data_IF_797095381577
#
_entry.id   IF_797095381577
#
_cell.length_a   1.000
_cell.length_b   1.000
_cell.length_c   1.000
_cell.angle_alpha   90.00
_cell.angle_beta   90.00
_cell.angle_gamma   90.00
#
_symmetry.space_group_name_H-M   'P 1'
#
loop_
_entity.id
_entity.type
_entity.pdbx_description
1 polymer ?
#
# COMPACT_ATOMS: atom_id res chain seq x y z
N UNK A 1 -35.20 19.93 23.26
CA UNK A 1 -34.37 18.57 24.74
C UNK A 1 -34.76 17.18 23.57
N UNK A 2 -35.45 16.74 23.66
CA UNK A 2 -36.06 15.32 22.95
C UNK A 2 -35.36 15.16 21.73
N UNK A 3 -35.63 15.98 20.86
CA UNK A 3 -35.40 15.99 19.24
C UNK A 3 -33.15 16.00 19.27
N UNK A 4 -32.71 16.66 20.12
CA UNK A 4 -31.34 16.63 19.80
C UNK A 4 -30.74 14.98 20.11
N UNK A 5 -31.07 14.58 21.09
CA UNK A 5 -30.89 13.51 21.32
C UNK A 5 -31.49 12.02 20.51
N UNK A 6 -32.63 12.56 20.23
CA UNK A 6 -32.62 11.02 18.68
C UNK A 6 -31.71 11.63 17.45
N UNK A 7 -32.07 12.57 16.96
CA UNK A 7 -30.10 12.74 15.84
C UNK A 7 -29.08 12.61 16.81
N UNK A 8 -28.83 12.64 17.38
CA UNK A 8 -27.66 12.75 17.99
C UNK A 8 -27.41 11.02 18.08
N UNK A 9 -28.72 9.88 18.39
CA UNK A 9 -28.61 8.63 18.48
C UNK A 9 -28.45 8.32 17.24
N UNK A 10 -29.42 8.58 16.08
CA UNK A 10 -29.13 8.44 14.53
C UNK A 10 -27.70 8.65 14.35
N UNK A 11 -27.48 9.57 14.45
CA UNK A 11 -25.97 9.92 13.78
C UNK A 11 -24.90 8.37 14.15
N UNK A 12 -24.92 8.06 15.87
CA UNK A 12 -24.00 7.19 16.48
C UNK A 12 -24.92 5.75 16.08
N UNK A 13 -25.79 5.09 15.48
CA UNK A 13 -26.02 4.20 14.60
C UNK A 13 -25.94 4.03 13.19
N UNK A 14 -25.98 5.82 12.52
CA UNK A 14 -25.32 5.52 10.92
C UNK A 14 -24.16 5.64 10.91
N UNK A 15 -23.34 6.06 12.24
CA UNK A 15 -21.40 5.31 12.30
C UNK A 15 -21.25 4.27 12.73
N UNK A 16 -21.97 3.78 13.50
CA UNK A 16 -21.74 1.97 13.93
C UNK A 16 -22.38 1.06 12.95
N UNK A 17 -23.65 1.41 11.87
CA UNK A 17 -23.43 0.75 10.17
C UNK A 17 -22.87 0.77 9.61
N UNK A 18 -22.11 1.78 9.66
CA UNK A 18 -21.02 2.05 8.12
C UNK A 18 -19.64 1.36 8.56
N UNK A 19 -19.73 1.71 9.98
CA UNK A 19 -17.97 0.64 10.54
C UNK A 19 -18.94 -0.54 10.50
N UNK A 20 -19.89 -1.58 10.55
CA UNK A 20 -20.39 -2.94 10.62
C UNK A 20 -19.90 -3.24 9.19
N UNK A 21 -20.58 -2.48 7.97
CA UNK A 21 -20.97 -2.58 6.71
C UNK A 21 -19.23 -3.05 6.30
N UNK A 22 -18.44 -2.14 6.55
CA UNK A 22 -16.70 -1.96 6.54
C UNK A 22 -16.33 -3.26 7.01
N UNK A 23 -16.41 -3.90 8.01
CA UNK A 23 -15.67 -4.97 8.66
C UNK A 23 -16.36 -5.88 8.04
N UNK A 24 -18.00 -6.22 7.80
CA UNK A 24 -18.31 -7.37 7.46
C UNK A 24 -17.97 -7.59 6.09
N UNK A 25 -17.87 -6.80 4.83
CA UNK A 25 -17.09 -6.85 3.56
C UNK A 25 -15.81 -7.28 3.42
N UNK A 26 -14.82 -6.63 4.53
CA UNK A 26 -13.89 -7.14 4.46
C UNK A 26 -13.65 -8.72 4.83
N UNK A 27 -14.27 -8.92 5.99
CA UNK A 27 -14.31 -10.03 6.51
C UNK A 27 -14.87 -11.31 5.16
N UNK A 28 -15.89 -11.05 4.86
CA UNK A 28 -16.40 -11.73 3.92
C UNK A 28 -15.03 -11.91 2.97
N UNK A 29 -14.67 -10.28 2.40
CA UNK A 29 -13.23 -11.02 1.30
C UNK A 29 -12.37 -11.93 1.80
N UNK A 30 -11.81 -11.57 2.95
CA UNK A 30 -11.15 -12.64 3.50
C UNK A 30 -11.34 -14.23 3.48
N UNK A 31 -12.53 -14.28 4.23
CA UNK A 31 -13.34 -15.82 3.80
C UNK A 31 -13.16 -16.31 2.71
N UNK A 32 -13.53 -15.54 1.60
CA UNK A 32 -13.34 -15.64 0.14
C UNK A 32 -12.15 -16.16 -0.53
N UNK A 33 -11.01 -15.20 -0.18
CA UNK A 33 -9.65 -15.31 -0.28
C UNK A 33 -9.55 -16.76 0.01
N UNK A 34 -9.81 -17.32 1.77
CA UNK A 34 -8.93 -18.77 2.02
C UNK A 34 -9.92 -19.75 1.75
N UNK A 35 -11.22 -19.68 1.22
CA UNK A 35 -11.72 -20.49 0.15
C UNK A 35 -10.86 -20.92 -1.40
N UNK A 36 -10.84 -19.83 -1.52
CA UNK A 36 -10.23 -20.00 -2.40
C UNK A 36 -8.68 -20.52 -2.73
N UNK A 37 -8.23 -20.14 -1.77
CA UNK A 37 -6.86 -20.72 -1.44
C UNK A 37 -6.95 -22.30 -1.03
N UNK A 38 -8.09 -22.54 -0.33
CA UNK A 38 -8.12 -24.39 0.19
C UNK A 38 -8.21 -24.98 -1.01
N UNK A 39 -9.72 -24.19 -1.74
CA UNK A 39 -9.58 -25.32 -2.92
C UNK A 39 -8.98 -25.53 -4.42
N UNK A 40 -7.76 -24.34 -4.21
CA UNK A 40 -7.06 -24.14 -5.74
C UNK A 40 -5.24 -24.59 -4.88
N UNK A 41 -5.21 -25.02 -3.94
CA UNK A 41 -3.80 -25.10 -2.78
C UNK A 41 -4.09 -26.65 -2.97
N UNK A 42 -3.19 -27.74 -4.05
CA UNK A 42 -3.00 -28.59 -4.48
C UNK A 42 -1.84 -28.83 -3.45
N UNK A 43 -1.09 -29.72 -2.58
CA UNK A 43 -0.01 -30.36 -2.40
C UNK A 43 0.64 -29.92 -0.92
N UNK A 44 1.29 -30.48 -0.63
CA UNK A 44 2.10 -30.67 0.83
C UNK A 44 2.44 -29.14 0.88
N UNK A 45 1.79 -28.33 2.16
CA UNK A 45 1.87 -27.19 3.30
C UNK A 45 0.74 -25.97 2.55
N UNK A 46 -0.82 -27.14 2.18
CA UNK A 46 -2.59 -26.20 1.61
C UNK A 46 -2.05 -25.37 3.09
N UNK A 47 -2.15 -26.13 4.27
CA UNK A 47 -2.58 -25.04 5.23
C UNK A 47 -1.72 -24.03 5.59
N UNK A 48 -0.35 -23.86 5.46
CA UNK A 48 0.23 -22.54 5.17
C UNK A 48 0.05 -21.56 4.03
N UNK A 49 0.01 -22.44 2.83
CA UNK A 49 -0.71 -21.42 1.71
C UNK A 49 -2.40 -20.78 2.17
N UNK A 50 -3.04 -21.37 3.01
CA UNK A 50 -3.70 -20.75 3.40
C UNK A 50 -4.12 -19.56 4.43
N UNK A 51 -2.99 -20.15 5.60
CA UNK A 51 -2.65 -18.94 6.28
C UNK A 51 -2.05 -17.85 6.06
N UNK A 52 -1.09 -18.24 4.85
CA UNK A 52 -0.19 -16.87 4.00
C UNK A 52 -1.51 -16.01 2.95
N UNK A 53 -2.35 -16.57 2.34
CA UNK A 53 -3.68 -15.95 1.88
C UNK A 53 -4.52 -15.01 2.54
N UNK A 54 -4.53 -15.16 3.91
CA UNK A 54 -5.30 -14.59 4.85
C UNK A 54 -4.34 -13.37 5.21
N UNK A 55 -3.17 -14.03 5.22
CA UNK A 55 -2.34 -12.65 5.85
C UNK A 55 -1.97 -11.72 4.91
N UNK A 56 -1.69 -12.07 3.53
CA UNK A 56 -1.45 -11.58 2.93
C UNK A 56 -2.84 -10.69 2.20
N UNK A 57 -3.84 -11.29 2.11
CA UNK A 57 -5.35 -10.30 2.29
C UNK A 57 -5.45 -9.52 3.11
N UNK A 58 -5.31 -9.78 4.44
CA UNK A 58 -4.82 -8.71 5.53
C UNK A 58 -3.59 -7.52 4.89
N UNK A 59 -2.82 -7.74 5.23
CA UNK A 59 -1.84 -6.72 4.59
C UNK A 59 -2.09 -5.95 3.16
N UNK A 60 -2.56 -6.82 2.36
CA UNK A 60 -3.30 -5.98 0.71
C UNK A 60 -4.35 -4.46 1.46
N UNK A 61 -5.21 -5.22 2.17
CA UNK A 61 -6.34 -4.41 2.71
C UNK A 61 -5.82 -3.14 3.35
N UNK A 62 -4.85 -3.15 4.13
CA UNK A 62 -3.88 -2.14 4.76
C UNK A 62 -3.02 -1.82 4.66
N UNK A 63 -2.45 -1.79 3.21
CA UNK A 63 -1.62 -1.17 1.92
C UNK A 63 -2.74 -0.23 1.52
N UNK A 64 -3.85 -1.08 0.67
CA UNK A 64 -4.86 -0.07 0.40
C UNK A 64 -5.74 1.29 0.77
N UNK A 65 -5.95 0.33 2.50
CA UNK A 65 -6.08 1.99 3.26
C UNK A 65 -5.19 2.85 3.33
N UNK A 66 -4.12 2.86 3.79
CA UNK A 66 -2.88 3.60 4.01
C UNK A 66 -2.38 4.55 2.53
N UNK A 67 -2.62 3.94 1.18
CA UNK A 67 -1.89 4.59 -0.04
C UNK A 67 -2.72 5.04 -0.53
N UNK A 68 -4.09 4.71 -0.54
CA UNK A 68 -5.16 4.81 -1.49
C UNK A 68 -4.90 6.84 -1.59
N UNK A 69 -4.74 7.60 -0.54
CA UNK A 69 -4.78 9.05 0.05
C UNK A 69 -3.71 9.57 -1.19
N UNK A 70 -2.89 9.08 -1.59
CA UNK A 70 -1.55 9.31 -2.11
C UNK A 70 -1.52 9.43 -3.62
N UNK A 71 -2.51 8.70 -4.35
CA UNK A 71 -3.12 8.87 -5.96
C UNK A 71 -4.19 9.26 -5.98
N UNK A 72 -4.99 9.14 -5.24
CA UNK A 72 -6.37 9.91 -5.59
C UNK A 72 -6.07 11.49 -4.63
N UNK A 73 -5.99 11.43 -3.40
CA UNK A 73 -5.80 12.89 -3.01
C UNK A 73 -5.62 14.46 -3.26
N UNK A 74 -4.74 14.39 -4.43
CA UNK A 74 -5.13 15.39 -5.37
C UNK A 74 -6.43 15.57 -6.28
N UNK A 75 -6.40 14.72 -6.79
CA UNK A 75 -7.17 14.95 -7.78
C UNK A 75 -8.84 15.36 -7.08
N UNK A 76 -9.05 14.28 -6.05
CA UNK A 76 -10.29 14.37 -5.17
C UNK A 76 -10.32 16.00 -3.97
N UNK A 77 -9.12 15.69 -3.86
CA UNK A 77 -8.75 17.24 -3.20
C UNK A 77 -9.33 18.72 -4.43
N UNK A 78 -8.76 18.42 -5.44
CA UNK A 78 -8.71 19.52 -5.84
C UNK A 78 -10.57 20.03 -6.79
N UNK A 79 -11.33 18.79 -6.49
CA UNK A 79 -12.76 18.67 -6.74
C UNK A 79 -12.49 18.60 -8.15
N UNK A 80 -11.67 17.74 -8.96
CA UNK A 80 -11.80 17.27 -10.36
C UNK A 80 -12.47 16.17 -10.38
N UNK A 81 -12.55 15.54 -9.60
CA UNK A 81 -13.11 14.56 -9.61
C UNK A 81 -13.78 13.70 -8.27
N UNK A 82 -15.32 12.77 -7.89
CA UNK A 82 -15.71 12.20 -6.31
C UNK A 82 -14.89 10.99 -6.15
N UNK A 83 -15.25 11.27 -5.07
CA UNK A 83 -14.02 10.23 -4.19
C UNK A 83 -14.45 8.78 -4.69
N UNK A 84 -15.43 8.58 -5.54
CA UNK A 84 -16.31 6.83 -5.33
C UNK A 84 -15.57 6.78 -7.18
N UNK A 85 -15.11 7.72 -8.22
CA UNK A 85 -14.62 7.75 -9.08
C UNK A 85 -13.26 7.29 -8.82
N UNK A 86 -12.58 8.52 -8.35
CA UNK A 86 -11.42 8.23 -8.02
C UNK A 86 -10.99 7.00 -7.13
N UNK A 87 -11.62 6.50 -6.61
CA UNK A 87 -11.41 5.01 -5.72
C UNK A 87 -11.85 3.70 -6.72
N UNK A 88 -12.73 3.98 -7.87
CA UNK A 88 -12.53 2.91 -9.01
C UNK A 88 -11.84 3.14 -9.97
N UNK A 89 -11.01 4.02 -10.63
CA UNK A 89 -9.89 4.07 -11.47
C UNK A 89 -8.90 3.69 -10.62
N UNK A 90 -8.48 3.91 -9.33
CA UNK A 90 -7.62 3.48 -8.77
C UNK A 90 -7.48 1.85 -8.43
N UNK A 91 -8.17 1.23 -7.80
CA UNK A 91 -8.44 -0.08 -8.07
C UNK A 91 -8.12 -0.57 -9.61
N UNK A 92 -8.40 0.07 -10.15
CA UNK A 92 -8.21 -0.54 -12.02
C UNK A 92 -6.62 -0.73 -11.91
N UNK A 93 -6.23 0.62 -11.69
CA UNK A 93 -5.06 0.41 -11.91
C UNK A 93 -3.80 -0.05 -10.94
N UNK A 94 -3.94 0.00 -10.03
CA UNK A 94 -3.72 -0.77 -8.78
C UNK A 94 -3.15 -1.80 -8.91
N UNK A 95 -3.96 -2.57 -9.07
CA UNK A 95 -4.16 -4.17 -9.85
C UNK A 95 -3.94 -4.59 -11.30
N UNK A 96 -3.87 -3.49 -11.98
CA UNK A 96 -3.11 -3.67 -13.16
C UNK A 96 -1.68 -3.50 -13.20
N UNK A 97 -1.25 -2.21 -12.27
CA UNK A 97 0.63 -2.13 -11.74
C UNK A 97 0.53 -3.40 -11.09
N UNK A 98 0.55 -3.73 -10.16
CA UNK A 98 0.78 -4.89 -9.55
C UNK A 98 0.88 -6.25 -10.52
N UNK A 99 0.26 -6.25 -11.18
CA UNK A 99 0.37 -7.47 -12.11
C UNK A 99 1.26 -6.96 -13.40
N UNK A 100 1.63 -5.97 -13.72
CA UNK A 100 2.19 -5.91 -14.69
C UNK A 100 3.92 -5.46 -14.18
N UNK A 101 4.02 -5.07 -13.12
CA UNK A 101 5.54 -4.17 -12.72
C UNK A 101 5.66 -5.52 -11.02
N UNK A 102 5.05 -5.89 -10.33
CA UNK A 102 4.91 -6.47 -9.09
C UNK A 102 5.68 -7.64 -9.21
N UNK A 103 6.19 -8.38 -9.96
CA UNK A 103 7.84 -9.53 -9.93
C UNK A 103 8.76 -8.99 -9.60
N UNK A 104 9.31 -7.45 -10.00
CA UNK A 104 10.35 -7.18 -9.31
C UNK A 104 10.44 -6.81 -8.27
N UNK A 105 9.05 -6.23 -7.57
CA UNK A 105 9.30 -6.12 -6.14
C UNK A 105 8.80 -6.88 -5.01
N UNK A 106 8.61 -8.07 -6.13
CA UNK A 106 8.40 -9.75 -5.01
C UNK A 106 9.87 -10.01 -4.69
N UNK A 107 10.31 -10.43 -6.24
CA UNK A 107 11.74 -10.72 -5.89
C UNK A 107 12.64 -10.15 -4.98
N UNK A 108 12.73 -8.33 -4.99
CA UNK A 108 13.53 -8.10 -4.25
C UNK A 108 13.02 -8.07 -2.62
N UNK A 109 11.65 -8.39 -2.28
CA UNK A 109 11.47 -8.41 -1.27
C UNK A 109 11.68 -10.16 -0.47
N UNK A 110 11.77 -11.32 -1.59
CA UNK A 110 11.99 -12.36 -0.99
C UNK A 110 13.43 -12.83 -0.97
N UNK A 111 14.41 -11.88 -1.83
CA UNK A 111 15.88 -12.13 -1.74
C UNK A 111 16.54 -11.16 -1.78
N UNK A 112 16.06 -10.36 -1.77
CA UNK A 112 17.16 -8.82 -1.63
C UNK A 112 17.53 -8.40 -0.34
N UNK A 113 16.74 -8.39 0.89
CA UNK A 113 16.43 -8.08 2.35
C UNK A 113 17.32 -9.35 3.14
N UNK A 114 17.24 -10.61 2.79
CA UNK A 114 17.96 -11.72 4.09
C UNK A 114 18.48 -12.68 2.66
N UNK A 115 19.78 -13.42 3.12
CA UNK A 115 20.18 -14.42 2.00
C UNK A 115 19.51 -15.50 2.53
N UNK A 116 18.38 -16.16 1.67
CA UNK A 116 17.75 -17.55 2.30
C UNK A 116 18.84 -18.45 2.15
N UNK A 117 20.02 -18.44 1.29
CA UNK A 117 21.15 -19.73 1.45
C UNK A 117 21.91 -20.08 2.28
N UNK A 118 21.84 -19.09 3.73
CA UNK A 118 22.13 -19.26 4.82
C UNK A 118 21.27 -19.62 5.72
N UNK A 119 20.09 -20.16 5.82
CA UNK A 119 19.18 -21.06 6.25
C UNK A 119 19.39 -22.38 5.71
N UNK A 120 18.85 -23.27 6.86
CA UNK A 120 19.52 -24.66 7.06
C UNK A 120 17.92 -25.39 6.41
N UNK A 121 17.03 -24.73 6.86
CA UNK A 121 15.68 -24.69 6.69
C UNK A 121 14.90 -24.25 5.72
N UNK A 122 14.19 -24.44 4.37
CA UNK A 122 13.44 -23.52 3.43
C UNK A 122 11.95 -22.94 4.15
N UNK A 123 11.61 -23.88 5.13
CA UNK A 123 10.47 -23.47 6.02
C UNK A 123 10.48 -22.12 6.94
N UNK A 124 11.77 -21.91 7.18
CA UNK A 124 12.39 -20.89 8.16
C UNK A 124 11.89 -19.46 7.57
N UNK A 125 12.45 -19.50 5.67
CA UNK A 125 11.98 -18.65 5.01
C UNK A 125 10.26 -18.19 4.93
N UNK A 126 9.71 -19.26 4.89
CA UNK A 126 8.13 -19.25 4.88
C UNK A 126 7.39 -18.67 6.33
N UNK A 127 7.87 -18.74 7.54
CA UNK A 127 7.91 -18.63 8.33
C UNK A 127 8.28 -16.88 8.84
N UNK A 128 9.15 -16.26 8.61
CA UNK A 128 9.65 -15.16 8.48
C UNK A 128 8.70 -14.49 7.96
N UNK A 129 8.80 -15.02 6.46
CA UNK A 129 7.93 -13.99 5.52
C UNK A 129 6.20 -14.18 6.09
N UNK A 130 5.72 -15.25 6.54
CA UNK A 130 4.07 -14.89 7.29
C UNK A 130 4.40 -13.98 8.93
N UNK A 131 5.21 -14.02 9.42
CA UNK A 131 5.50 -13.08 10.29
C UNK A 131 5.86 -11.85 9.85
N UNK A 132 6.55 -11.39 8.63
CA UNK A 132 6.94 -9.76 8.58
C UNK A 132 5.44 -9.31 7.79
N UNK A 133 4.62 -10.49 6.96
CA UNK A 133 3.52 -9.74 6.29
C UNK A 133 2.75 -9.36 7.73
N UNK A 134 2.32 -10.19 8.79
CA UNK A 134 1.23 -9.94 9.67
C UNK A 134 2.17 -8.71 10.86
N UNK A 135 2.97 -8.88 10.91
CA UNK A 135 3.71 -7.35 11.45
C UNK A 135 3.58 -6.11 10.88
N UNK A 136 4.00 -6.41 9.67
CA UNK A 136 3.80 -5.68 9.17
C UNK A 136 1.96 -4.74 8.92
N UNK A 137 1.31 -5.58 8.58
CA UNK A 137 -0.09 -5.56 7.81
C UNK A 137 -0.87 -4.45 9.53
N UNK A 138 -0.18 -4.91 10.92
CA UNK A 138 -0.72 -4.43 12.27
C UNK A 138 -0.69 -3.77 12.09
N UNK A 139 0.94 -3.18 12.26
CA UNK A 139 1.58 -2.21 12.33
C UNK A 139 0.62 -1.02 11.77
N UNK A 140 0.59 -1.04 10.07
CA UNK A 140 0.14 -0.48 9.04
C UNK A 140 -1.59 0.05 9.46
N UNK A 141 -2.33 -1.07 10.11
CA UNK A 141 -3.21 -1.50 10.37
C UNK A 141 -3.41 0.32 11.83
N UNK A 142 -2.73 -0.36 12.84
CA UNK A 142 -2.68 0.84 14.07
C UNK A 142 -2.56 2.29 13.25
N UNK A 143 -1.28 2.76 12.55
CA UNK A 143 -1.21 3.62 11.95
C UNK A 143 -2.43 4.51 11.83
N UNK A 144 -2.58 3.85 10.86
CA UNK A 144 -4.16 4.36 9.56
C UNK A 144 -5.26 4.60 10.65
N UNK A 145 -5.42 3.87 11.94
CA UNK A 145 -6.54 3.69 13.08
C UNK A 145 -5.96 5.34 13.60
N UNK A 146 -4.61 5.66 13.71
CA UNK A 146 -4.52 6.90 14.28
C UNK A 146 -4.11 8.08 13.67
N UNK A 147 -4.66 7.89 11.95
CA UNK A 147 -4.80 8.72 10.73
C UNK A 147 -2.88 9.04 10.47
N UNK A 148 -2.12 8.32 10.80
CA UNK A 148 -1.05 8.37 10.70
C UNK A 148 -0.40 8.03 9.23
N UNK A 149 0.09 8.87 8.38
CA UNK A 149 0.52 8.16 6.77
C UNK A 149 2.06 7.14 7.20
N UNK A 150 1.89 6.39 6.84
CA UNK A 150 3.41 5.78 7.13
C UNK A 150 3.65 4.86 5.99
N UNK A 151 4.95 4.92 5.68
CA UNK A 151 5.36 3.74 4.54
C UNK A 151 5.36 2.17 4.81
N UNK A 152 4.51 1.78 4.10
CA UNK A 152 4.25 0.64 3.98
C UNK A 152 5.52 -0.05 3.21
N UNK A 153 6.26 -0.06 2.64
CA UNK A 153 7.80 -0.62 2.41
C UNK A 153 8.85 -0.23 3.52
N UNK A 154 8.79 0.62 4.36
CA UNK A 154 9.72 0.69 5.51
C UNK A 154 9.07 -0.61 6.42
N UNK A 155 8.16 -0.60 6.86
CA UNK A 155 7.23 -1.43 7.89
C UNK A 155 7.72 -2.67 7.17
N UNK A 156 7.28 -2.99 5.75
CA UNK A 156 8.01 -4.82 4.98
C UNK A 156 9.04 -5.13 5.17
N UNK A 157 10.13 -3.96 4.95
CA UNK A 157 11.38 -4.03 5.01
C UNK A 157 12.11 -4.43 6.04
N UNK A 158 11.69 -3.48 7.41
CA UNK A 158 11.98 -3.59 8.21
C UNK A 158 11.48 -5.26 9.24
N UNK A 159 10.49 -5.63 8.87
CA UNK A 159 9.76 -6.57 9.38
C UNK A 159 10.36 -7.99 9.12
N UNK A 160 10.88 -8.14 7.60
CA UNK A 160 12.10 -9.15 6.88
C UNK A 160 13.40 -9.31 7.40
N UNK A 161 13.74 -7.87 7.98
CA UNK A 161 15.11 -7.93 8.20
C UNK A 161 14.98 -8.55 9.67
N UNK A 162 14.00 -7.93 10.31
CA UNK A 162 13.69 -8.20 12.00
C UNK A 162 13.22 -9.39 12.16
N UNK A 163 12.72 -10.63 11.02
CA UNK A 163 12.53 -11.51 10.98
C UNK A 163 13.69 -12.95 11.19
N UNK A 164 14.57 -12.34 9.90
CA UNK A 164 15.64 -12.71 9.38
C UNK A 164 16.54 -12.52 10.88
N UNK A 165 16.72 -11.59 11.60
CA UNK A 165 17.67 -11.56 12.45
C UNK A 165 17.62 -12.06 13.67
N UNK A 166 15.85 -12.60 13.91
CA UNK A 166 15.81 -13.10 15.11
C UNK A 166 16.16 -14.87 14.65
N UNK A 167 15.74 -14.80 13.44
CA UNK A 167 15.94 -16.48 12.95
C UNK A 167 17.29 -16.65 13.17
N UNK A 168 18.50 -15.89 12.40
CA UNK A 168 19.95 -16.34 12.04
C UNK A 168 20.83 -15.66 12.73
N UNK A 169 20.29 -14.12 13.09
CA UNK A 169 21.10 -13.22 13.20
C UNK A 169 21.23 -12.46 12.47
N UNK A 170 22.31 -11.42 12.78
CA UNK A 170 22.87 -10.05 11.76
C UNK A 170 23.25 -10.25 10.47
N UNK A 171 24.14 -11.67 10.12
CA UNK A 171 25.03 -11.77 9.09
C UNK A 171 24.10 -12.28 7.89
N UNK A 172 22.84 -12.84 8.49
CA UNK A 172 21.29 -12.89 7.27
C UNK A 172 21.15 -11.82 6.17
N UNK A 173 21.55 -10.56 6.48
CA UNK A 173 21.02 -9.43 6.37
C UNK A 173 22.10 -9.54 4.98
N UNK A 174 21.51 -9.10 3.79
CA UNK A 174 22.14 -8.16 2.75
C UNK A 174 22.46 -6.98 3.10
N UNK A 175 23.07 -7.13 3.24
CA UNK A 175 23.79 -5.05 3.83
C UNK A 175 24.11 -4.71 2.37
N UNK A 176 24.50 -4.92 1.15
CA UNK A 176 25.25 -4.26 0.57
C UNK A 176 23.63 -4.11 -0.41
N UNK A 177 22.60 -4.98 -0.52
CA UNK A 177 21.42 -4.61 -0.98
C UNK A 177 20.26 -3.65 -0.21
N UNK A 178 20.26 -3.50 1.01
CA UNK A 178 20.04 -2.78 2.38
C UNK A 178 20.57 -1.67 2.30
N UNK A 179 21.55 -0.97 1.76
CA UNK A 179 22.22 0.20 1.73
C UNK A 179 21.48 1.28 0.33
N UNK A 180 21.39 0.03 -0.89
CA UNK A 180 21.07 0.73 -1.86
C UNK A 180 19.24 0.98 -1.68
N UNK A 181 18.75 0.08 -0.76
CA UNK A 181 17.39 0.48 -0.54
C UNK A 181 17.31 1.58 0.38
N UNK A 182 17.80 1.78 1.57
CA UNK A 182 17.98 2.90 2.69
C UNK A 182 18.68 4.49 1.63
N UNK A 183 19.61 4.55 0.68
CA UNK A 183 19.87 5.33 -0.09
C UNK A 183 18.53 5.61 -1.04
N UNK A 184 17.83 5.00 -1.74
CA UNK A 184 16.47 4.94 -2.60
C UNK A 184 15.21 6.15 -1.61
N UNK A 185 15.02 5.70 -0.38
CA UNK A 185 14.57 5.99 0.49
C UNK A 185 15.12 7.93 0.87
N UNK A 186 16.20 7.72 0.39
CA UNK A 186 16.48 9.33 0.66
C UNK A 186 16.28 9.92 -0.48
N UNK A 187 17.22 9.05 -2.36
CA UNK A 187 17.24 9.82 -3.52
C UNK A 187 15.08 9.97 -3.88
N UNK A 188 14.58 9.20 -3.89
CA UNK A 188 13.34 9.04 -4.12
C UNK A 188 12.19 10.43 -4.00
N UNK A 189 12.34 10.78 -2.59
CA UNK A 189 11.74 12.31 -2.40
C UNK A 189 12.44 13.27 -2.93
N UNK A 190 13.65 13.38 -2.68
CA UNK A 190 14.57 14.31 -3.68
C UNK A 190 14.16 14.92 -5.01
N UNK A 191 14.12 13.29 -6.09
CA UNK A 191 13.97 13.46 -7.20
C UNK A 191 12.80 13.72 -7.27
N UNK A 192 11.75 13.37 -6.82
CA UNK A 192 10.25 13.79 -6.72
C UNK A 192 10.24 14.84 -6.97
N UNK A 193 10.35 15.75 -5.38
CA UNK A 193 10.51 17.34 -5.28
C UNK A 193 11.09 17.99 -6.54
N UNK A 194 11.97 17.53 -6.67
CA UNK A 194 12.75 18.30 -7.61
C UNK A 194 12.43 18.22 -9.34
N UNK A 195 11.40 17.25 -9.76
CA UNK A 195 10.77 17.07 -10.72
C UNK A 195 9.38 17.95 -10.54
N UNK A 196 8.58 17.61 -9.51
CA UNK A 196 7.29 18.08 -9.22
C UNK A 196 7.86 19.87 -9.27
N UNK A 197 9.10 20.80 -8.94
CA UNK A 197 9.14 22.10 -9.11
C UNK A 197 9.53 22.41 -10.25
N UNK A 198 10.14 21.69 -11.01
CA UNK A 198 10.51 21.38 -12.24
C UNK A 198 9.07 21.90 -13.50
N UNK A 199 8.10 20.80 -12.88
CA UNK A 199 7.29 20.85 -13.66
C UNK A 199 5.91 22.29 -13.25
N UNK A 200 6.13 22.18 -11.86
CA UNK A 200 5.61 23.29 -12.06
C UNK A 200 6.05 24.67 -12.51
N UNK A 201 7.28 24.68 -12.23
CA UNK A 201 7.71 26.34 -12.81
C UNK A 201 7.41 26.30 -14.72
N UNK A 202 7.53 24.95 -15.19
CA UNK A 202 7.04 24.62 -16.56
C UNK A 202 5.62 25.39 -17.21
N UNK A 203 4.93 24.56 -15.99
CA UNK A 203 3.12 24.99 -15.79
C UNK A 203 2.87 26.16 -16.02
N UNK A 204 3.78 27.31 -14.71
CA UNK A 204 3.67 28.69 -14.74
C UNK A 204 3.93 29.73 -15.76
N UNK A 205 5.16 29.13 -16.37
CA UNK A 205 5.80 29.75 -17.06
C UNK A 205 5.30 29.76 -18.46
N UNK A 206 4.66 28.83 -19.07
CA UNK A 206 4.17 28.22 -20.72
C UNK A 206 2.72 28.48 -20.55
N UNK A 207 1.93 28.77 -18.80
CA UNK A 207 0.43 28.71 -18.58
C UNK A 207 0.22 29.99 -18.03
N UNK A 208 0.44 29.51 -16.89
CA UNK A 208 -0.21 30.96 -15.90
C UNK A 208 0.47 32.01 -16.14
N UNK A 209 1.35 32.40 -16.42
CA UNK A 209 2.12 33.90 -16.79
C UNK A 209 1.87 34.42 -18.08
N UNK A 210 0.92 33.76 -19.29
CA UNK A 210 0.71 34.22 -20.28
C UNK A 210 -0.58 35.02 -20.21
N UNK A 211 -1.02 36.26 -20.85
CA UNK A 211 -2.01 36.98 -20.39
C UNK A 211 -3.56 36.53 -20.81
N UNK A 212 -3.52 35.43 -22.17
CA UNK A 212 -4.35 34.18 -22.56
C UNK A 212 -3.80 33.20 -21.90
N UNK A 213 -4.73 32.47 -20.56
CA UNK A 213 -4.14 31.47 -19.39
C UNK A 213 -5.03 30.38 -20.08
N UNK A 214 -6.09 30.62 -21.18
CA UNK A 214 -7.00 29.55 -21.82
C UNK A 214 -6.30 28.84 -23.16
N UNK A 215 -6.09 29.62 -23.96
CA UNK A 215 -5.14 29.54 -24.98
C UNK A 215 -3.94 29.02 -24.84
N UNK A 216 -3.15 29.24 -24.11
CA UNK A 216 -1.93 29.17 -23.51
C UNK A 216 -1.77 26.99 -22.99
N UNK A 217 -2.97 27.48 -22.39
CA UNK A 217 -3.57 25.54 -21.87
C UNK A 217 -3.41 24.64 -22.42
N UNK A 218 -4.70 25.01 -23.57
CA UNK A 218 -5.27 24.24 -24.76
C UNK A 218 -3.95 23.81 -26.30
N UNK A 219 -3.03 24.77 -25.87
CA UNK A 219 -1.38 23.94 -26.39
C UNK A 219 -0.51 23.20 -25.62
N UNK A 220 -0.65 23.77 -24.22
CA UNK A 220 0.49 22.89 -23.60
C UNK A 220 0.17 21.88 -22.81
N UNK A 221 -1.22 21.81 -22.23
CA UNK A 221 -1.66 20.26 -21.55
C UNK A 221 -1.71 18.99 -22.51
N UNK A 222 -1.95 18.81 -23.60
CA UNK A 222 -1.80 18.40 -24.58
C UNK A 222 -0.62 17.59 -24.46
N UNK A 223 0.54 18.18 -24.66
CA UNK A 223 1.74 17.70 -23.85
C UNK A 223 2.43 16.95 -22.87
N UNK A 224 1.35 17.35 -21.91
CA UNK A 224 1.52 17.18 -20.41
C UNK A 224 1.07 15.61 -20.17
N UNK A 225 -0.07 15.78 -20.88
CA UNK A 225 -0.58 14.11 -20.60
C UNK A 225 -0.13 13.11 -21.43
#
# INVERSE_FOLDING_TARGET
MELQHISEFEKAVEGSRGELVRFGVSFLFMVGVMFFAATHGAGQGELTLVMAAIVATYMAMNIGANDVANNVGPAVGARAISLVGALAIAAVFDIAGALVAGERVIERMRSGIIQPDLLTDPQILVWIMLAALLASAVWINIASALGAPVSTTHAIVGAIMGGGIAAHGIDIVNWPVMGRIVASWVVSPVLGGALAAMFLYFIKRSITYHADMAAAARRVVPALL
#
